data_IF_437991464648
#
_entry.id   IF_437991464648
#
_cell.length_a   1.000
_cell.length_b   1.000
_cell.length_c   1.000
_cell.angle_alpha   90.00
_cell.angle_beta   90.00
_cell.angle_gamma   90.00
#
_symmetry.space_group_name_H-M   'P 1'
#
loop_
_entity.id
_entity.type
_entity.pdbx_description
1 polymer ?
#
# COMPACT_ATOMS: atom_id res chain seq x y z
N UNK A 1 11.24 -39.33 -50.68
CA UNK A 1 11.62 -37.94 -49.92
C UNK A 1 10.26 -37.46 -48.78
N UNK A 2 10.80 -37.61 -47.83
CA UNK A 2 9.39 -37.78 -46.58
C UNK A 2 9.57 -36.25 -46.20
N UNK A 3 8.89 -35.29 -46.27
CA UNK A 3 8.44 -34.13 -45.88
C UNK A 3 8.09 -34.33 -44.07
N UNK A 4 9.42 -34.50 -43.12
CA UNK A 4 8.83 -34.06 -41.80
C UNK A 4 8.19 -32.28 -41.39
N UNK A 5 6.79 -32.55 -41.48
CA UNK A 5 6.08 -31.37 -41.04
C UNK A 5 6.28 -31.34 -39.49
N UNK A 6 7.43 -30.74 -39.32
CA UNK A 6 7.52 -30.18 -37.66
C UNK A 6 6.46 -29.30 -37.25
N UNK A 7 5.00 -29.51 -36.75
CA UNK A 7 4.42 -28.90 -35.98
C UNK A 7 4.81 -28.02 -35.05
N UNK A 8 5.36 -26.90 -35.60
CA UNK A 8 5.13 -26.02 -33.70
C UNK A 8 3.92 -26.41 -33.36
N UNK A 9 4.32 -26.79 -31.88
CA UNK A 9 3.40 -26.43 -30.69
C UNK A 9 3.09 -25.44 -30.64
N UNK A 10 1.97 -24.51 -30.82
CA UNK A 10 1.20 -23.51 -30.61
C UNK A 10 1.54 -23.48 -28.84
N UNK A 11 2.23 -22.87 -27.98
CA UNK A 11 1.62 -23.23 -26.84
C UNK A 11 0.36 -22.49 -26.66
N UNK A 12 -0.35 -23.55 -26.15
CA UNK A 12 -2.20 -23.79 -26.30
C UNK A 12 -1.85 -22.38 -24.65
N UNK A 13 -2.34 -21.04 -24.40
CA UNK A 13 -2.88 -20.23 -23.41
C UNK A 13 -2.76 -20.97 -22.36
N UNK A 14 -2.01 -21.43 -21.24
CA UNK A 14 -2.25 -22.32 -19.59
C UNK A 14 -3.14 -21.98 -18.92
N UNK A 15 -4.14 -20.67 -19.16
CA UNK A 15 -5.26 -20.24 -18.76
C UNK A 15 -5.80 -19.37 -19.58
N UNK A 16 -7.28 -19.56 -19.53
CA UNK A 16 -8.26 -18.64 -19.94
C UNK A 16 -7.58 -17.73 -19.24
N UNK A 17 -8.60 -16.68 -19.97
CA UNK A 17 -8.87 -15.24 -18.86
C UNK A 17 -9.10 -15.14 -17.76
N UNK A 18 -10.24 -15.52 -18.00
CA UNK A 18 -11.27 -16.10 -16.81
C UNK A 18 -10.39 -16.79 -15.49
N UNK A 19 -9.32 -18.13 -16.14
CA UNK A 19 -9.01 -18.60 -14.85
C UNK A 19 -8.28 -17.85 -14.21
N UNK A 20 -7.49 -16.93 -15.33
CA UNK A 20 -6.25 -15.85 -15.06
C UNK A 20 -6.74 -15.62 -13.85
N UNK A 21 -7.75 -14.49 -14.12
CA UNK A 21 -9.03 -13.12 -13.12
C UNK A 21 -8.84 -13.67 -11.83
N UNK A 22 -9.16 -15.22 -11.66
CA UNK A 22 -9.68 -15.92 -10.41
C UNK A 22 -8.33 -16.22 -9.61
N UNK A 23 -7.26 -17.01 -10.38
CA UNK A 23 -6.32 -16.93 -10.20
C UNK A 23 -5.17 -15.70 -8.99
N UNK A 24 -5.47 -14.43 -9.88
CA UNK A 24 -4.91 -13.47 -9.74
C UNK A 24 -5.25 -13.00 -8.47
N UNK A 25 -7.07 -13.00 -8.54
CA UNK A 25 -7.63 -12.47 -7.44
C UNK A 25 -7.25 -13.56 -5.76
N UNK A 26 -6.98 -15.15 -6.28
CA UNK A 26 -7.01 -15.69 -5.16
C UNK A 26 -4.90 -15.42 -4.67
N UNK A 27 -4.26 -15.02 -5.26
CA UNK A 27 -2.94 -14.48 -5.08
C UNK A 27 -2.96 -13.05 -4.67
N UNK A 28 -3.94 -11.78 -4.87
CA UNK A 28 -3.71 -11.07 -4.12
C UNK A 28 -4.40 -11.78 -2.40
N UNK A 29 -5.57 -12.07 -2.44
CA UNK A 29 -6.53 -12.62 -1.25
C UNK A 29 -5.47 -13.25 -0.36
N UNK A 30 -4.53 -14.37 -0.64
CA UNK A 30 -3.92 -15.19 0.19
C UNK A 30 -2.41 -14.39 0.16
N UNK A 31 -1.87 -14.14 -0.60
CA UNK A 31 -0.55 -13.28 -0.95
C UNK A 31 -0.72 -11.63 0.77
N UNK A 32 -1.90 -11.59 0.52
CA UNK A 32 -2.55 -10.47 1.82
C UNK A 32 -2.04 -11.37 2.80
N UNK A 33 -3.00 -12.26 3.13
CA UNK A 33 -3.05 -12.93 4.16
C UNK A 33 -1.40 -13.65 4.79
N UNK A 34 -0.65 -14.20 4.21
CA UNK A 34 0.69 -14.72 4.28
C UNK A 34 1.65 -13.27 4.45
N UNK A 35 1.14 -12.53 3.76
CA UNK A 35 2.41 -11.08 4.14
C UNK A 35 2.16 -10.05 5.51
N UNK A 36 0.57 -10.17 6.03
CA UNK A 36 0.11 -9.93 7.41
C UNK A 36 0.58 -10.50 8.01
N UNK A 37 0.88 -11.78 8.72
CA UNK A 37 1.09 -13.07 9.40
C UNK A 37 3.01 -13.17 9.20
N UNK A 38 3.37 -12.69 8.28
CA UNK A 38 4.69 -13.10 8.36
C UNK A 38 5.71 -12.52 7.66
N UNK A 39 5.37 -11.38 7.23
CA UNK A 39 5.82 -10.39 7.04
C UNK A 39 6.33 -10.66 4.95
N UNK A 40 6.90 -9.79 4.53
CA UNK A 40 7.46 -10.04 3.27
C UNK A 40 9.03 -10.53 2.99
N UNK A 41 9.57 -10.36 4.10
CA UNK A 41 10.87 -11.21 4.05
C UNK A 41 10.90 -12.70 4.46
N UNK A 42 10.02 -13.14 4.72
CA UNK A 42 10.00 -14.24 5.06
C UNK A 42 9.12 -15.39 4.72
N UNK A 43 7.73 -14.95 3.18
CA UNK A 43 7.24 -15.50 2.70
C UNK A 43 8.05 -15.75 1.58
N UNK A 44 7.99 -16.83 1.12
CA UNK A 44 8.31 -17.42 -0.53
C UNK A 44 7.24 -17.76 -1.26
N UNK A 45 8.08 -17.29 -2.65
CA UNK A 45 7.06 -18.19 -3.89
C UNK A 45 6.31 -19.26 -3.66
N UNK A 46 7.17 -20.29 -3.30
CA UNK A 46 6.39 -21.27 -2.57
C UNK A 46 5.25 -21.65 -1.63
N UNK A 47 5.62 -20.61 -0.63
CA UNK A 47 4.18 -19.84 0.22
C UNK A 47 2.98 -19.58 -0.37
N UNK A 48 3.30 -18.82 -1.36
CA UNK A 48 2.13 -18.16 -2.34
C UNK A 48 1.67 -19.36 -3.62
N UNK A 49 2.21 -20.35 -4.05
CA UNK A 49 1.74 -20.96 -5.17
C UNK A 49 1.29 -22.04 -4.16
N UNK A 50 1.59 -22.46 -3.44
CA UNK A 50 1.14 -23.54 -2.71
C UNK A 50 -0.48 -23.27 -2.26
N UNK A 51 -0.63 -21.72 -1.40
CA UNK A 51 -1.77 -21.71 -1.07
C UNK A 51 -2.75 -21.53 -1.95
N UNK A 52 -2.51 -20.72 -3.22
CA UNK A 52 -3.40 -21.13 -4.52
C UNK A 52 -3.82 -21.84 -5.48
N UNK A 53 -2.69 -23.07 -4.95
CA UNK A 53 -2.76 -24.76 -5.80
C UNK A 53 -2.29 -24.36 -7.16
N UNK A 54 -1.18 -23.43 -7.75
CA UNK A 54 -0.38 -23.05 -9.23
C UNK A 54 1.22 -23.82 -8.74
N UNK A 55 1.33 -23.79 -10.12
CA UNK A 55 2.96 -24.50 -10.17
C UNK A 55 3.82 -23.25 -10.17
N UNK A 56 4.84 -22.73 -9.33
CA UNK A 56 5.99 -21.85 -9.55
C UNK A 56 6.21 -20.94 -10.63
N UNK A 57 6.25 -21.67 -12.38
CA UNK A 57 5.93 -21.91 -13.56
C UNK A 57 5.06 -20.33 -13.62
N UNK A 58 3.88 -20.70 -13.31
CA UNK A 58 2.40 -19.71 -13.14
C UNK A 58 2.12 -18.73 -12.82
N UNK A 59 3.02 -18.67 -11.41
CA UNK A 59 3.35 -17.30 -10.60
C UNK A 59 3.77 -16.42 -11.25
N UNK A 60 5.15 -16.79 -12.03
CA UNK A 60 5.93 -15.80 -12.47
C UNK A 60 5.45 -15.44 -14.26
N UNK A 61 4.16 -16.11 -14.71
CA UNK A 61 3.29 -15.47 -15.25
C UNK A 61 2.24 -14.32 -15.03
N UNK A 62 1.84 -14.18 -13.62
CA UNK A 62 1.59 -13.34 -13.01
C UNK A 62 1.89 -12.11 -12.46
N UNK A 63 3.37 -12.36 -12.02
CA UNK A 63 4.09 -11.31 -11.03
C UNK A 63 5.64 -11.76 -10.97
N UNK A 64 6.18 -10.96 -11.85
CA UNK A 64 8.00 -11.14 -12.09
C UNK A 64 8.41 -11.37 -10.16
N UNK A 65 7.59 -11.15 -8.97
CA UNK A 65 8.40 -11.50 -8.17
C UNK A 65 7.61 -11.60 -6.87
N UNK A 66 7.66 -11.91 -5.56
CA UNK A 66 6.26 -11.58 -4.45
C UNK A 66 6.70 -10.34 -4.35
N UNK A 67 7.68 -9.82 -4.75
CA UNK A 67 7.89 -8.21 -4.06
C UNK A 67 6.70 -7.45 -5.17
N UNK A 68 6.72 -8.26 -6.29
CA UNK A 68 5.54 -6.93 -7.03
C UNK A 68 3.69 -7.39 -6.57
N UNK A 69 3.87 -8.54 -6.32
CA UNK A 69 2.59 -8.82 -5.37
C UNK A 69 2.62 -8.13 -4.30
N UNK A 70 3.47 -8.22 -3.53
CA UNK A 70 2.95 -7.01 -2.27
C UNK A 70 2.76 -5.76 -2.46
N UNK A 71 3.68 -5.20 -3.68
CA UNK A 71 3.13 -4.03 -3.88
C UNK A 71 1.91 -3.51 -4.46
N UNK A 72 1.35 -4.39 -4.98
CA UNK A 72 0.45 -4.63 -6.12
C UNK A 72 -1.17 -4.76 -5.23
N UNK A 73 -0.88 -5.32 -3.75
CA UNK A 73 -1.58 -5.65 -2.36
C UNK A 73 -1.76 -4.62 -1.51
N UNK A 74 -0.77 -4.01 -1.78
CA UNK A 74 -0.64 -2.77 -0.89
C UNK A 74 -1.42 -1.16 -1.49
N UNK A 75 -1.11 -0.77 -2.80
CA UNK A 75 -1.82 -0.22 -3.77
C UNK A 75 -3.40 -0.69 -3.57
N UNK A 76 -3.88 -1.60 -3.50
CA UNK A 76 -5.42 -2.14 -3.16
C UNK A 76 -5.68 -1.54 -1.74
N UNK A 77 -5.08 -1.87 -0.67
CA UNK A 77 -4.92 -1.63 0.57
C UNK A 77 -5.20 0.10 0.89
N UNK A 78 -4.17 0.58 0.08
CA UNK A 78 -4.39 2.31 0.06
C UNK A 78 -5.21 2.72 -0.31
N UNK A 79 -5.49 2.38 -1.65
CA UNK A 79 -6.48 2.68 -2.02
C UNK A 79 -8.24 2.69 -1.73
N UNK A 80 -8.39 1.59 -1.11
CA UNK A 80 -9.45 1.51 -0.04
C UNK A 80 -9.66 2.28 1.18
N UNK A 81 -8.87 2.78 1.62
CA UNK A 81 -8.35 3.12 3.05
C UNK A 81 -8.78 4.81 2.04
N UNK A 82 -7.84 5.14 1.18
CA UNK A 82 -8.59 6.60 1.13
C UNK A 82 -9.93 6.85 0.65
N UNK A 83 -10.58 6.08 -0.27
CA UNK A 83 -11.73 5.68 -0.38
C UNK A 83 -12.58 5.90 0.78
N UNK A 84 -12.30 5.16 1.78
CA UNK A 84 -12.77 4.88 3.33
C UNK A 84 -12.64 6.68 4.05
N UNK A 85 -11.97 7.49 3.92
CA UNK A 85 -10.99 8.74 4.34
C UNK A 85 -12.30 9.66 3.79
N UNK A 86 -12.23 9.57 1.92
CA UNK A 86 -13.08 10.72 1.12
C UNK A 86 -14.73 10.46 1.57
N UNK A 87 -15.07 8.92 2.05
CA UNK A 87 -16.28 8.85 2.39
C UNK A 87 -16.51 9.31 4.04
N UNK A 88 -15.53 9.50 4.65
CA UNK A 88 -15.97 9.64 6.01
C UNK A 88 -16.23 11.15 6.32
N UNK A 89 -15.25 11.89 5.69
CA UNK A 89 -15.40 13.58 5.85
C UNK A 89 -16.04 14.43 4.73
N UNK A 90 -17.02 13.28 4.04
CA UNK A 90 -18.04 13.91 2.86
C UNK A 90 -19.32 14.09 3.63
N UNK A 91 -19.68 15.75 3.54
CA UNK A 91 -20.86 16.10 4.40
C UNK A 91 -20.16 16.44 5.85
N UNK A 92 -18.97 16.49 6.56
CA UNK A 92 -18.62 16.99 7.02
C UNK A 92 -18.51 18.60 7.17
N UNK A 93 -18.47 19.49 8.29
CA UNK A 93 -18.33 20.79 8.68
C UNK A 93 -17.22 20.71 9.13
N UNK A 94 -16.16 21.51 8.81
CA UNK A 94 -14.61 21.84 9.41
C UNK A 94 -14.88 23.87 9.67
N UNK A 95 -14.38 23.94 10.66
CA UNK A 95 -14.15 25.48 11.29
C UNK A 95 -13.10 25.74 10.44
N UNK A 96 -12.05 25.26 9.93
CA UNK A 96 -10.86 25.97 9.12
C UNK A 96 -10.07 24.45 8.34
N UNK A 97 -9.35 24.60 7.38
CA UNK A 97 -8.12 23.60 7.06
C UNK A 97 -7.62 23.36 7.58
N UNK A 98 -7.05 23.59 8.91
CA UNK A 98 -6.48 22.73 10.05
C UNK A 98 -7.30 21.10 10.39
N UNK A 99 -8.57 21.83 10.85
CA UNK A 99 -9.24 21.36 11.52
C UNK A 99 -9.64 19.73 9.90
N UNK A 100 -9.73 20.35 9.36
CA UNK A 100 -10.14 19.16 7.90
C UNK A 100 -8.92 18.37 8.03
N UNK A 101 -7.72 18.91 7.50
CA UNK A 101 -6.31 18.11 7.70
C UNK A 101 -5.74 17.46 8.89
N UNK A 102 -6.39 17.53 10.29
CA UNK A 102 -6.46 16.91 10.90
C UNK A 102 -6.83 15.84 11.10
N UNK A 103 -8.15 16.05 11.00
CA UNK A 103 -8.84 14.96 10.61
C UNK A 103 -8.79 13.88 9.41
N UNK A 104 -8.15 14.39 8.39
CA UNK A 104 -8.00 13.63 7.49
C UNK A 104 -6.90 12.60 7.59
N UNK A 105 -5.76 13.36 8.21
CA UNK A 105 -4.51 12.97 8.71
C UNK A 105 -4.82 11.62 9.76
N UNK A 106 -5.64 12.04 10.95
CA UNK A 106 -5.80 11.22 11.69
C UNK A 106 -6.65 9.73 11.67
N UNK A 107 -7.40 10.07 10.37
CA UNK A 107 -8.41 9.03 9.96
C UNK A 107 -6.79 8.06 9.14
N UNK A 108 -6.49 8.46 8.10
CA UNK A 108 -5.22 8.01 7.32
C UNK A 108 -4.46 7.25 8.54
N UNK A 109 -3.65 7.96 9.72
CA UNK A 109 -2.93 7.10 10.61
C UNK A 109 -3.83 6.23 11.04
N UNK A 110 -4.49 6.31 11.41
CA UNK A 110 -5.43 5.36 12.43
C UNK A 110 -5.31 3.84 11.33
N UNK A 111 -6.16 4.01 10.32
CA UNK A 111 -6.32 3.19 8.91
C UNK A 111 -4.77 2.42 8.73
N UNK A 112 -3.93 3.50 8.52
CA UNK A 112 -2.70 2.61 8.50
C UNK A 112 -2.00 1.39 9.85
N UNK A 113 -2.06 2.13 10.71
CA UNK A 113 -1.66 1.35 11.75
C UNK A 113 -2.83 0.17 12.53
N UNK A 114 -3.77 0.48 11.92
CA UNK A 114 -4.80 -0.82 11.90
C UNK A 114 -5.13 -1.82 10.80
N UNK A 115 -4.23 -1.38 9.52
CA UNK A 115 -3.98 -2.46 8.61
C UNK A 115 -2.64 -3.85 9.10
N UNK A 116 -2.95 -4.87 8.96
CA UNK A 116 -1.75 -5.79 9.29
C UNK A 116 -0.93 -5.29 8.04
N UNK A 117 -0.67 -4.96 7.34
CA UNK A 117 0.28 -5.17 5.91
C UNK A 117 0.71 -3.70 6.03
N UNK A 118 0.16 -2.60 5.72
CA UNK A 118 -0.26 -1.48 5.57
C UNK A 118 1.36 -0.80 7.27
N UNK A 119 1.10 -1.09 8.24
CA UNK A 119 1.32 -0.91 9.35
C UNK A 119 2.88 -1.62 9.35
N UNK A 120 3.48 -2.45 8.73
CA UNK A 120 4.37 -3.23 8.46
C UNK A 120 5.80 -2.09 7.13
N UNK A 121 5.03 -1.35 7.26
CA UNK A 121 5.92 -0.19 6.07
C UNK A 121 6.68 0.70 6.89
N UNK A 122 8.14 0.15 6.75
CA UNK A 122 8.70 1.17 7.52
C UNK A 122 10.30 1.62 6.55
N UNK A 123 11.15 2.08 6.89
CA UNK A 123 12.21 2.79 6.03
C UNK A 123 12.85 1.09 5.72
N UNK A 124 13.36 0.33 6.55
CA UNK A 124 14.18 -0.95 6.16
C UNK A 124 13.49 -1.62 5.08
N UNK A 125 12.35 -1.37 5.32
CA UNK A 125 11.64 -2.62 3.71
C UNK A 125 11.31 -1.71 2.76
N UNK A 126 11.04 -0.30 2.91
CA UNK A 126 11.32 0.92 1.82
C UNK A 126 12.68 0.61 1.31
N UNK A 127 14.03 1.02 1.58
CA UNK A 127 15.07 0.00 1.17
C UNK A 127 15.05 -1.12 0.65
N UNK A 128 14.47 -1.84 1.31
CA UNK A 128 14.56 -3.10 0.78
C UNK A 128 13.87 -3.52 -0.67
N UNK A 129 12.50 -2.59 -0.98
CA UNK A 129 11.48 -2.88 -1.63
C UNK A 129 12.33 -1.92 -3.05
N UNK A 130 13.09 -0.36 -2.87
CA UNK A 130 13.50 0.52 -3.81
C UNK A 130 14.78 -0.93 -4.74
N UNK A 131 15.37 -1.52 -3.85
CA UNK A 131 16.63 -2.38 -4.71
C UNK A 131 16.01 -3.69 -5.27
N UNK A 132 14.98 -3.92 -5.25
CA UNK A 132 14.50 -4.97 -5.65
C UNK A 132 12.88 -4.76 -6.72
N UNK A 133 12.32 -3.67 -6.94
CA UNK A 133 11.67 -3.19 -8.01
C UNK A 133 12.85 -2.24 -8.90
N UNK A 134 11.37 -1.76 -9.57
CA UNK A 134 11.84 -0.91 -10.91
C UNK A 134 11.73 0.12 -10.25
N UNK A 135 12.57 1.14 -10.87
CA UNK A 135 12.77 2.82 -10.54
C UNK A 135 10.89 3.16 -10.81
N UNK A 136 10.16 3.21 -11.80
CA UNK A 136 8.91 3.31 -12.06
C UNK A 136 7.77 2.65 -11.05
N UNK A 137 8.19 1.61 -10.90
CA UNK A 137 7.36 0.70 -10.16
C UNK A 137 7.38 1.80 -8.71
N UNK A 138 8.39 1.59 -8.02
CA UNK A 138 8.54 2.22 -6.63
C UNK A 138 8.17 3.89 -6.76
N UNK A 139 8.31 4.65 -8.23
CA UNK A 139 7.96 5.76 -7.89
C UNK A 139 6.58 6.29 -7.98
N UNK A 140 5.98 5.29 -8.12
CA UNK A 140 4.26 4.89 -8.38
C UNK A 140 3.71 4.87 -6.97
N UNK A 141 4.65 3.90 -6.33
CA UNK A 141 4.46 3.72 -5.02
C UNK A 141 4.64 4.89 -4.10
N UNK A 142 5.55 5.67 -4.33
CA UNK A 142 5.39 6.91 -3.88
C UNK A 142 4.60 8.06 -3.98
N UNK A 143 4.62 8.19 -5.31
CA UNK A 143 3.64 8.78 -5.48
C UNK A 143 2.06 8.55 -4.85
N UNK A 144 1.70 7.40 -5.18
CA UNK A 144 0.46 6.96 -4.38
C UNK A 144 -0.04 7.61 -2.59
N UNK A 145 1.23 7.68 -1.90
CA UNK A 145 1.63 8.07 -0.75
C UNK A 145 1.38 9.84 -0.67
N UNK A 146 1.20 10.30 -1.78
CA UNK A 146 1.16 11.79 -1.89
C UNK A 146 -0.74 12.18 -2.48
N UNK A 147 -1.00 11.42 -2.88
CA UNK A 147 -2.72 11.54 -3.24
C UNK A 147 -3.15 12.04 -1.99
N UNK A 148 -2.84 11.81 -0.42
CA UNK A 148 -4.16 12.14 0.16
C UNK A 148 -3.73 13.86 0.59
N UNK A 149 -2.44 14.15 -0.22
CA UNK A 149 -2.20 15.63 0.47
C UNK A 149 -2.73 16.12 -0.74
N UNK A 150 -2.74 15.89 -2.07
CA UNK A 150 -3.78 16.16 -3.30
C UNK A 150 -4.52 16.42 -3.21
N UNK A 151 -5.80 15.63 -2.10
CA UNK A 151 -6.86 15.54 -2.04
C UNK A 151 -7.41 16.56 -1.45
N UNK A 152 -6.49 17.21 -0.33
CA UNK A 152 -6.88 18.33 0.71
C UNK A 152 -6.31 19.68 0.05
N UNK A 153 -5.25 19.58 -0.73
CA UNK A 153 -4.83 20.88 -1.87
C UNK A 153 -6.28 20.87 -2.96
N UNK A 154 -7.27 19.72 -3.19
CA UNK A 154 -8.29 20.59 -3.91
C UNK A 154 -9.31 20.78 -3.27
N UNK A 155 -9.44 20.25 -1.60
CA UNK A 155 -9.93 20.90 -0.81
C UNK A 155 -9.82 22.23 0.02
N UNK A 156 -8.90 23.19 -0.89
CA UNK A 156 -8.10 24.26 -0.44
C UNK A 156 -7.36 24.63 0.58
N UNK A 157 -6.94 23.11 1.08
CA UNK A 157 -5.31 23.16 1.93
C UNK A 157 -4.18 23.80 1.06
N UNK A 158 -3.86 24.84 1.80
CA UNK A 158 -2.69 25.49 1.90
C UNK A 158 -1.11 24.90 2.36
N UNK A 159 -0.04 23.89 1.63
CA UNK A 159 0.75 24.00 2.36
C UNK A 159 1.81 24.49 2.40
N UNK A 160 2.49 24.53 3.64
CA UNK A 160 3.60 25.62 3.76
C UNK A 160 4.85 24.93 3.18
N UNK A 161 5.27 23.83 3.31
CA UNK A 161 6.54 23.14 3.09
C UNK A 161 6.34 21.58 1.98
N UNK A 162 7.11 20.94 1.46
CA UNK A 162 7.07 20.49 0.12
C UNK A 162 6.45 18.90 0.98
N UNK A 163 5.49 18.60 0.13
CA UNK A 163 4.78 17.50 0.53
C UNK A 163 5.69 16.01 0.69
N UNK A 164 7.13 16.00 0.06
CA UNK A 164 7.86 14.80 0.70
C UNK A 164 8.36 14.91 1.83
N UNK A 165 8.45 16.10 2.80
CA UNK A 165 8.68 16.44 3.67
C UNK A 165 7.49 15.78 4.89
N UNK A 166 6.65 16.51 4.86
CA UNK A 166 5.15 16.05 5.19
C UNK A 166 5.00 14.58 4.97
N UNK A 167 5.00 13.68 4.16
CA UNK A 167 4.71 12.13 4.09
C UNK A 167 6.25 11.91 4.93
N UNK A 168 7.15 12.00 4.72
CA UNK A 168 8.39 11.84 5.59
C UNK A 168 8.26 11.97 7.11
N UNK A 169 8.08 13.17 7.83
CA UNK A 169 6.81 13.02 8.45
C UNK A 169 6.41 12.37 9.09
N UNK A 170 4.83 12.11 8.47
CA UNK A 170 3.72 11.12 8.89
C UNK A 170 4.52 9.44 8.95
N UNK A 171 6.11 9.22 8.08
CA UNK A 171 5.81 7.95 8.17
C UNK A 171 6.81 8.11 9.83
N UNK A 172 7.62 8.73 10.14
CA UNK A 172 8.16 8.76 11.41
C UNK A 172 7.43 8.77 12.68
N UNK A 173 5.99 9.23 12.24
CA UNK A 173 5.01 8.96 13.16
C UNK A 173 4.48 7.73 13.49
N UNK A 174 3.77 7.25 12.56
CA UNK A 174 3.67 5.14 12.16
C UNK A 174 4.45 5.00 12.81
N UNK A 175 5.99 4.72 12.89
CA UNK A 175 6.72 3.98 13.12
C UNK A 175 6.87 4.71 14.50
N UNK A 176 6.78 5.59 15.23
CA UNK A 176 6.72 6.15 16.54
C UNK A 176 5.08 5.24 17.20
N UNK A 177 3.81 5.07 16.82
CA UNK A 177 3.04 5.11 16.90
C UNK A 177 2.89 3.33 16.82
N UNK A 178 3.51 2.66 16.13
CA UNK A 178 3.38 1.23 16.12
C UNK A 178 3.84 0.55 16.93
N UNK A 179 5.10 1.30 18.09
CA UNK A 179 5.53 0.98 19.61
C UNK A 179 4.53 1.12 20.39
N UNK A 180 3.93 1.85 20.31
CA UNK A 180 2.73 2.29 21.53
C UNK A 180 1.24 1.49 21.18
N UNK A 181 1.70 1.14 19.72
CA UNK A 181 0.00 0.26 19.59
C UNK A 181 -0.94 -0.82 20.21
N UNK A 182 0.09 -1.36 21.54
CA UNK A 182 -0.78 -1.46 22.42
C UNK A 182 -1.24 -0.75 24.14
N UNK A 183 -0.63 0.58 23.87
CA UNK A 183 -0.60 1.43 24.64
C UNK A 183 -1.84 2.04 25.35
N UNK A 184 -2.72 1.99 26.03
CA UNK A 184 -4.06 3.14 26.83
C UNK A 184 -4.02 4.04 25.73
N UNK A 185 -2.73 4.77 25.77
CA UNK A 185 -2.67 6.48 25.54
C UNK A 185 -2.20 6.78 24.32
N UNK A 186 -2.36 5.48 23.16
CA UNK A 186 -2.26 5.52 21.76
C UNK A 186 -2.82 6.72 20.90
N UNK A 187 -4.32 6.38 21.24
CA UNK A 187 -5.06 7.97 20.83
C UNK A 187 -4.66 9.47 21.09
N UNK A 188 -3.92 9.28 22.30
CA UNK A 188 -3.36 10.33 23.45
C UNK A 188 -1.83 11.04 22.20
N UNK A 189 -1.63 10.10 21.90
CA UNK A 189 -0.25 10.64 21.21
C UNK A 189 -0.31 10.34 20.14
N UNK A 190 -1.36 9.67 19.13
CA UNK A 190 -1.09 10.43 17.73
C UNK A 190 -1.92 11.64 17.62
N UNK A 191 -3.27 12.13 18.56
CA UNK A 191 -3.36 13.69 18.43
C UNK A 191 -2.45 14.58 18.70
N UNK A 192 -1.54 14.29 19.45
CA UNK A 192 -0.37 15.02 19.89
C UNK A 192 0.29 15.42 18.76
N UNK A 193 0.96 14.19 17.93
CA UNK A 193 1.64 14.29 17.22
C UNK A 193 1.26 14.94 15.53
N UNK A 194 -0.06 14.00 15.64
CA UNK A 194 -0.90 14.67 14.20
C UNK A 194 -0.98 16.12 14.20
N UNK A 195 -1.72 16.81 15.51
CA UNK A 195 -1.67 17.99 15.73
C UNK A 195 -0.43 18.67 15.49
N UNK A 196 0.75 18.52 16.28
CA UNK A 196 1.91 19.22 16.05
C UNK A 196 2.59 19.32 14.41
N UNK A 197 2.00 18.76 14.43
CA UNK A 197 2.42 18.22 12.13
C UNK A 197 1.34 19.26 11.55
N UNK A 198 0.62 19.23 11.69
CA UNK A 198 -0.68 19.95 11.28
C UNK A 198 -0.80 21.55 11.81
N UNK A 199 -0.15 21.87 12.67
CA UNK A 199 0.14 23.14 12.87
C UNK A 199 0.95 24.01 12.33
N UNK A 200 2.26 22.94 12.14
CA UNK A 200 3.21 23.57 11.32
C UNK A 200 3.27 23.82 9.81
N UNK A 201 2.68 22.78 8.73
CA UNK A 201 2.69 22.32 7.76
C UNK A 201 1.11 23.26 6.90
N UNK A 202 0.45 23.56 7.79
CA UNK A 202 -0.92 24.27 7.03
C UNK A 202 -0.84 25.46 6.92
N UNK A 203 -0.74 26.12 6.59
CA UNK A 203 -1.42 27.82 6.36
C UNK A 203 -2.67 28.20 7.27
N UNK A 204 -2.75 29.58 7.95
CA UNK A 204 -3.75 29.95 8.86
C UNK A 204 -4.60 30.44 8.05
#
# INVERSE_FOLDING_TARGET
MKYLVIRRREKLPRFTEQEKEIINRKLLIEGEKLFAAHGLKKVTVDDLVAAVNISKGSFYAFYPSKEHLYVEINFRLQKELFTNIETAIKGRKYENHRDLTKDVITLGVTGLINSPILSQIDLSLMDYLQRKLSPDIFDSHMHNDIHILEMLEDLGVIFTIPHTVIIKSLYSVLSCLEQFKEDKELNMIQNLLVNGIVQQVVAE
#
